data_IF_430902856112
#
_entry.id   IF_430902856112
#
_cell.length_a   1.000
_cell.length_b   1.000
_cell.length_c   1.000
_cell.angle_alpha   90.00
_cell.angle_beta   90.00
_cell.angle_gamma   90.00
#
_symmetry.space_group_name_H-M   'P 1'
#
loop_
_entity.id
_entity.type
_entity.pdbx_description
1 polymer ?
#
# COMPACT_ATOMS: atom_id res chain seq x y z
N UNK A 1 7.95 -0.08 26.27
CA UNK A 1 7.22 -0.55 24.48
C UNK A 1 8.26 -0.49 23.65
N UNK A 2 8.24 -1.66 22.85
CA UNK A 2 9.21 -1.14 21.75
C UNK A 2 8.45 -0.94 20.83
N UNK A 3 8.71 0.09 19.77
CA UNK A 3 7.97 0.52 18.72
C UNK A 3 8.07 -0.42 17.86
N UNK A 4 7.09 -0.61 17.46
CA UNK A 4 7.12 -1.75 15.88
C UNK A 4 7.09 -0.44 14.85
N UNK A 5 8.43 -0.79 13.87
CA UNK A 5 8.40 0.11 13.01
C UNK A 5 8.53 -0.50 11.94
N UNK A 6 7.53 -0.05 10.79
CA UNK A 6 6.67 -0.97 9.58
C UNK A 6 7.44 0.21 8.80
N UNK A 7 8.64 -1.07 8.53
CA UNK A 7 9.06 -0.44 6.35
C UNK A 7 8.03 0.12 6.09
N UNK A 8 7.77 1.37 4.51
CA UNK A 8 7.09 1.25 4.03
C UNK A 8 7.17 1.21 3.04
N UNK A 9 6.93 0.84 1.66
CA UNK A 9 7.44 1.51 0.30
C UNK A 9 6.45 2.40 -0.85
N UNK A 10 6.63 3.55 -0.48
CA UNK A 10 5.83 4.40 -1.16
C UNK A 10 6.32 4.32 -3.14
N UNK A 11 5.40 5.21 -3.55
CA UNK A 11 5.40 4.96 -5.24
C UNK A 11 4.68 6.55 -5.20
N UNK A 12 5.61 7.29 -5.91
CA UNK A 12 5.16 8.51 -6.34
C UNK A 12 4.98 8.31 -7.70
N UNK A 13 3.60 8.15 -8.20
CA UNK A 13 2.90 8.34 -9.47
C UNK A 13 2.60 9.91 -10.45
N UNK A 14 3.52 10.04 -11.65
CA UNK A 14 3.08 11.18 -11.89
C UNK A 14 2.50 11.29 -13.54
N UNK A 15 1.21 11.46 -13.90
CA UNK A 15 1.07 11.48 -15.09
C UNK A 15 -0.68 10.75 -15.11
N UNK A 16 -0.53 10.00 -16.07
CA UNK A 16 -1.61 9.09 -16.28
C UNK A 16 -1.69 8.11 -15.42
N UNK A 17 -0.99 7.29 -14.82
CA UNK A 17 -1.50 6.88 -13.53
C UNK A 17 -1.73 7.54 -12.46
N UNK A 18 -1.63 8.30 -12.28
CA UNK A 18 -2.48 9.77 -11.30
C UNK A 18 -3.90 9.73 -11.15
N UNK A 19 -4.61 9.54 -12.81
CA UNK A 19 -5.78 9.54 -13.07
C UNK A 19 -6.26 8.54 -13.00
N UNK A 20 -5.65 7.44 -13.73
CA UNK A 20 -6.12 5.74 -13.03
C UNK A 20 -6.32 5.73 -12.09
N UNK A 21 -5.34 5.93 -10.94
CA UNK A 21 -5.41 6.05 -9.50
C UNK A 21 -6.87 6.23 -8.88
N UNK A 22 -6.99 8.15 -9.51
CA UNK A 22 -8.09 8.76 -9.34
C UNK A 22 -9.45 8.27 -9.70
N UNK A 23 -9.65 7.40 -10.25
CA UNK A 23 -10.68 6.61 -11.63
C UNK A 23 -11.10 5.54 -10.55
N UNK A 24 -9.85 4.64 -10.03
CA UNK A 24 -9.81 3.24 -8.88
C UNK A 24 -11.04 4.28 -7.63
N UNK A 25 -9.96 5.07 -6.90
CA UNK A 25 -10.40 5.24 -5.95
C UNK A 25 -12.29 5.81 -6.02
N UNK A 26 -12.71 6.55 -7.25
CA UNK A 26 -14.43 6.88 -7.39
C UNK A 26 -15.35 5.89 -7.64
N UNK A 27 -14.59 4.66 -8.30
CA UNK A 27 -14.91 3.37 -8.10
C UNK A 27 -15.19 3.05 -6.79
N UNK A 28 -14.14 2.77 -5.95
CA UNK A 28 -14.12 2.14 -4.29
C UNK A 28 -15.26 3.17 -3.77
N UNK A 29 -15.05 4.28 -3.74
CA UNK A 29 -15.92 5.65 -3.26
C UNK A 29 -17.09 5.52 -3.55
N UNK A 30 -17.51 4.94 -4.64
CA UNK A 30 -19.25 5.02 -4.61
C UNK A 30 -19.72 3.59 -5.41
N UNK A 31 -18.58 2.44 -4.81
CA UNK A 31 -19.52 1.42 -3.98
C UNK A 31 -20.39 1.09 -3.30
N UNK A 32 -20.56 -0.16 -3.32
CA UNK A 32 -22.32 -0.67 -2.72
C UNK A 32 -21.09 -0.80 -0.85
N UNK A 33 -19.89 -0.98 -0.59
CA UNK A 33 -19.28 -1.30 0.02
C UNK A 33 -18.71 -0.17 0.69
N UNK A 34 -18.91 0.93 0.72
CA UNK A 34 -18.41 2.24 1.55
C UNK A 34 -19.68 2.40 2.28
N UNK A 35 -18.94 2.38 3.50
CA UNK A 35 -20.70 2.80 4.33
C UNK A 35 -19.84 4.38 5.15
N UNK A 36 -20.83 5.41 5.31
CA UNK A 36 -20.87 6.79 5.51
C UNK A 36 -20.47 6.57 7.13
N UNK A 37 -19.81 7.01 7.47
CA UNK A 37 -19.70 7.22 8.84
C UNK A 37 -20.66 7.87 9.69
N UNK A 38 -21.70 7.53 10.08
CA UNK A 38 -22.91 8.32 10.55
C UNK A 38 -22.32 9.51 11.95
N UNK A 39 -22.48 10.75 11.57
CA UNK A 39 -22.21 11.42 12.59
C UNK A 39 -22.98 11.45 14.16
N UNK A 40 -24.26 10.82 13.74
CA UNK A 40 -25.55 10.36 14.78
C UNK A 40 -25.08 9.43 16.06
N UNK A 41 -24.12 7.98 15.33
CA UNK A 41 -23.18 7.46 16.23
C UNK A 41 -21.92 7.65 17.09
N UNK A 42 -21.94 9.06 17.08
CA UNK A 42 -20.77 9.81 17.75
C UNK A 42 -21.45 10.06 18.81
N UNK A 43 -22.33 9.26 19.53
CA UNK A 43 -22.82 9.54 20.84
C UNK A 43 -22.03 10.06 22.23
N UNK A 44 -22.66 11.76 22.70
CA UNK A 44 -22.21 11.65 24.19
C UNK A 44 -20.85 12.45 24.44
N UNK A 45 -19.71 13.15 23.28
CA UNK A 45 -18.79 12.53 23.82
C UNK A 45 -17.96 13.92 23.65
N UNK A 46 -18.92 15.39 23.76
CA UNK A 46 -18.04 16.55 23.80
C UNK A 46 -17.22 16.90 24.63
N UNK A 47 -17.15 16.28 25.33
CA UNK A 47 -15.81 16.26 26.42
C UNK A 47 -14.71 14.95 26.49
N UNK A 48 -15.07 13.99 25.82
CA UNK A 48 -14.02 13.18 25.54
C UNK A 48 -13.28 13.27 24.15
N UNK A 49 -13.85 13.79 23.59
CA UNK A 49 -12.73 14.31 22.12
C UNK A 49 -11.75 15.75 22.59
N UNK A 50 -11.86 16.55 23.38
CA UNK A 50 -11.37 17.65 23.87
C UNK A 50 -10.14 17.01 24.94
N UNK A 51 -10.50 15.69 25.73
CA UNK A 51 -9.33 15.14 26.73
C UNK A 51 -9.07 14.36 25.43
N UNK A 52 -9.27 13.64 24.40
CA UNK A 52 -8.10 12.66 23.86
C UNK A 52 -7.26 13.78 23.05
N UNK A 53 -7.84 14.60 22.21
CA UNK A 53 -7.38 15.93 21.99
C UNK A 53 -6.08 16.69 22.64
N UNK A 54 -6.38 16.77 24.12
CA UNK A 54 -5.45 17.45 24.66
C UNK A 54 -4.13 16.26 25.13
N UNK A 55 -4.74 15.39 25.36
CA UNK A 55 -3.98 14.00 25.80
C UNK A 55 -3.24 13.68 24.36
N UNK A 56 -3.48 13.57 23.10
CA UNK A 56 -2.78 13.33 21.66
C UNK A 56 -1.77 15.03 21.82
N UNK A 57 -2.45 16.00 21.53
CA UNK A 57 -0.84 16.75 21.54
C UNK A 57 -0.12 17.41 22.95
N UNK A 58 -0.32 16.48 23.82
CA UNK A 58 0.48 16.16 24.85
C UNK A 58 1.99 14.96 24.62
N UNK A 59 1.19 14.54 23.94
CA UNK A 59 1.97 12.89 23.74
C UNK A 59 2.76 13.17 22.50
N UNK A 60 2.15 14.26 21.45
CA UNK A 60 3.29 14.93 20.36
C UNK A 60 4.08 15.44 20.86
N UNK A 61 3.84 16.67 21.74
CA UNK A 61 4.90 17.21 22.84
C UNK A 61 5.71 16.80 23.93
N UNK A 62 5.99 15.42 23.51
CA UNK A 62 7.44 14.33 24.54
C UNK A 62 7.29 13.34 23.18
N UNK A 63 6.84 13.14 22.18
CA UNK A 63 7.44 12.59 21.24
C UNK A 63 8.67 12.71 21.03
N UNK A 64 9.54 11.91 21.37
CA UNK A 64 11.24 12.44 20.55
C UNK A 64 11.20 11.86 18.98
N UNK A 65 10.71 10.94 18.54
CA UNK A 65 10.17 10.67 17.34
C UNK A 65 9.52 12.00 16.08
N UNK A 66 8.92 12.78 16.26
CA UNK A 66 7.90 13.63 16.17
C UNK A 66 8.78 15.04 16.15
N UNK A 67 9.71 14.44 17.01
CA UNK A 67 11.05 16.04 16.88
C UNK A 67 11.59 16.12 16.10
N UNK A 68 11.69 14.74 15.32
CA UNK A 68 12.42 14.56 14.03
C UNK A 68 12.28 15.29 12.86
N UNK A 69 10.22 15.29 13.06
CA UNK A 69 9.19 15.95 12.01
C UNK A 69 9.08 16.90 11.93
N UNK A 70 9.64 17.81 10.71
CA UNK A 70 9.00 19.30 10.65
C UNK A 70 7.79 19.35 10.62
N UNK A 71 6.72 19.75 11.80
CA UNK A 71 5.49 20.08 11.25
C UNK A 71 5.32 21.18 10.66
N UNK A 72 5.88 22.04 10.13
CA UNK A 72 5.86 23.29 9.48
C UNK A 72 5.89 23.07 7.90
N UNK A 73 4.59 23.75 7.66
CA UNK A 73 4.12 23.58 6.18
C UNK A 73 5.21 24.07 5.37
N UNK A 74 5.53 23.13 4.17
CA UNK A 74 6.45 22.96 3.34
C UNK A 74 6.38 23.39 2.44
N UNK A 75 6.23 24.22 1.18
CA UNK A 75 6.12 24.36 -0.06
C UNK A 75 6.32 23.06 -1.05
N UNK A 76 4.79 22.92 -1.01
CA UNK A 76 4.87 22.00 -2.24
C UNK A 76 5.49 21.66 -3.44
N UNK A 77 5.75 23.25 -3.67
CA UNK A 77 6.14 23.40 -5.35
C UNK A 77 7.94 23.16 -4.91
N UNK A 78 8.49 23.76 -3.92
CA UNK A 78 9.91 22.91 -3.82
C UNK A 78 10.31 22.12 -3.52
N UNK A 79 8.79 20.95 -2.92
CA UNK A 79 9.03 19.23 -2.74
C UNK A 79 9.19 19.12 -4.21
N UNK A 80 7.84 19.04 -4.47
CA UNK A 80 7.82 18.80 -6.39
C UNK A 80 9.13 18.95 -7.31
N UNK A 81 9.66 20.11 -6.80
CA UNK A 81 10.83 20.24 -7.85
C UNK A 81 12.29 19.99 -7.55
N UNK A 82 12.24 19.41 -6.15
CA UNK A 82 13.26 18.31 -5.82
C UNK A 82 13.28 17.14 -5.89
N UNK A 83 11.84 16.55 -6.39
CA UNK A 83 11.69 15.35 -6.80
C UNK A 83 11.78 14.98 -8.20
N UNK A 84 11.56 15.84 -8.74
CA UNK A 84 11.39 15.90 -10.76
C UNK A 84 12.49 15.21 -10.79
N UNK A 85 13.76 15.70 -10.62
CA UNK A 85 14.66 14.85 -10.79
C UNK A 85 15.37 13.59 -10.70
N UNK A 86 14.30 12.89 -9.49
CA UNK A 86 14.16 11.48 -9.24
C UNK A 86 13.31 10.90 -10.00
N UNK A 87 12.33 11.02 -10.67
CA UNK A 87 11.57 10.35 -11.43
C UNK A 87 11.98 9.65 -12.75
N UNK A 88 11.78 8.85 -12.81
CA UNK A 88 12.22 7.77 -13.78
C UNK A 88 10.35 7.76 -14.81
N UNK A 89 10.93 7.79 -16.09
CA UNK A 89 9.97 7.35 -16.89
C UNK A 89 10.08 5.90 -17.62
N UNK A 90 8.55 5.54 -17.44
CA UNK A 90 8.11 4.44 -17.74
C UNK A 90 6.94 4.15 -17.86
N UNK A 91 6.53 2.83 -18.39
CA UNK A 91 4.91 2.49 -18.40
C UNK A 91 4.30 2.12 -16.92
N UNK A 92 2.88 2.56 -16.99
CA UNK A 92 2.47 2.71 -15.36
C UNK A 92 1.00 2.41 -15.55
N UNK A 93 0.94 1.44 -14.65
CA UNK A 93 -0.50 0.76 -14.91
C UNK A 93 -1.03 0.31 -13.28
N UNK A 94 -2.44 0.74 -12.98
CA UNK A 94 -2.86 0.67 -12.12
C UNK A 94 -4.30 -0.45 -12.20
N UNK A 95 -3.64 -1.72 -11.34
CA UNK A 95 -4.47 -2.70 -11.36
C UNK A 95 -5.32 -2.90 -9.84
N UNK A 96 -6.22 -3.37 -10.19
CA UNK A 96 -7.44 -3.56 -9.00
C UNK A 96 -8.46 -4.43 -8.95
N UNK A 97 -8.51 -5.19 -7.76
CA UNK A 97 -10.05 -5.85 -8.18
C UNK A 97 -11.17 -4.68 -7.55
N UNK A 98 -12.22 -5.48 -8.26
CA UNK A 98 -13.38 -4.19 -8.50
C UNK A 98 -14.26 -4.75 -7.26
N UNK A 99 -14.86 -3.52 -6.72
CA UNK A 99 -15.94 -4.10 -5.21
C UNK A 99 -16.93 -3.61 -6.07
N UNK A 100 -17.58 -5.14 -6.67
CA UNK A 100 -18.93 -5.33 -6.74
C UNK A 100 -19.83 -5.95 -5.83
N UNK A 101 -20.67 -6.37 -6.06
CA UNK A 101 -22.06 -6.72 -5.34
C UNK A 101 -22.29 -8.62 -5.39
N UNK A 102 -21.64 -9.46 -6.35
CA UNK A 102 -21.07 -10.43 -5.93
C UNK A 102 -19.76 -11.20 -5.98
N UNK A 103 -18.94 -10.50 -5.24
CA UNK A 103 -18.11 -11.10 -4.81
C UNK A 103 -16.64 -10.12 -5.08
N UNK A 104 -15.38 -11.09 -4.67
CA UNK A 104 -14.19 -10.13 -5.38
C UNK A 104 -13.68 -10.66 -6.63
N UNK A 105 -13.49 -9.92 -7.30
CA UNK A 105 -12.88 -10.31 -8.72
C UNK A 105 -11.17 -10.24 -8.70
N UNK A 106 -11.14 -11.59 -9.51
CA UNK A 106 -9.50 -11.58 -9.55
C UNK A 106 -8.55 -10.90 -10.35
N UNK A 107 -9.12 -9.95 -10.77
CA UNK A 107 -8.65 -9.04 -11.74
C UNK A 107 -6.73 -8.86 -11.65
N UNK A 108 -6.56 -8.43 -10.40
CA UNK A 108 -4.83 -8.26 -10.54
C UNK A 108 -3.91 -9.78 -9.95
N UNK A 109 -5.05 -11.19 -9.66
CA UNK A 109 -4.51 -12.22 -10.02
C UNK A 109 -4.55 -12.27 -11.66
N UNK A 110 -5.32 -12.42 -11.87
CA UNK A 110 -5.34 -12.63 -13.76
C UNK A 110 -4.27 -11.73 -14.23
N UNK A 111 -3.98 -11.08 -14.35
CA UNK A 111 -3.46 -9.52 -14.59
C UNK A 111 -2.30 -9.94 -14.18
N UNK A 112 -1.12 -10.72 -13.37
CA UNK A 112 0.17 -10.65 -12.73
C UNK A 112 0.06 -12.09 -13.84
N UNK A 113 -0.86 -12.93 -13.63
CA UNK A 113 -0.88 -14.19 -14.24
C UNK A 113 -0.67 -14.09 -15.97
N UNK A 114 -1.21 -13.62 -16.55
CA UNK A 114 -0.88 -12.92 -17.98
C UNK A 114 -0.16 -12.39 -18.34
N UNK A 115 0.76 -11.56 -17.40
CA UNK A 115 1.82 -10.45 -17.79
C UNK A 115 3.32 -11.16 -17.37
N UNK A 116 3.47 -11.80 -15.97
CA UNK A 116 4.14 -12.85 -15.58
C UNK A 116 5.51 -13.22 -16.40
N UNK A 117 4.55 -14.41 -17.75
CA UNK A 117 5.50 -14.76 -18.62
C UNK A 117 6.64 -13.86 -19.43
N UNK A 118 6.11 -12.46 -19.62
CA UNK A 118 6.43 -11.48 -20.48
C UNK A 118 7.74 -10.96 -20.23
N UNK A 119 8.42 -11.68 -18.67
CA UNK A 119 9.56 -10.72 -17.88
C UNK A 119 10.63 -11.86 -18.62
N UNK A 120 11.57 -10.80 -19.14
CA UNK A 120 12.96 -11.64 -19.88
C UNK A 120 14.53 -11.30 -18.75
N UNK A 121 14.37 -10.19 -17.90
CA UNK A 121 15.37 -10.30 -17.47
C UNK A 121 15.23 -10.07 -15.75
N UNK A 122 14.58 -9.13 -15.13
CA UNK A 122 14.35 -9.05 -13.55
C UNK A 122 13.10 -8.98 -13.45
N UNK A 123 12.36 -9.54 -12.37
CA UNK A 123 11.72 -9.16 -11.79
C UNK A 123 11.52 -8.91 -9.97
N UNK A 124 11.14 -7.78 -9.40
CA UNK A 124 11.36 -7.26 -8.22
C UNK A 124 9.34 -7.74 -7.65
N UNK A 125 9.30 -8.41 -6.41
CA UNK A 125 7.93 -8.24 -5.86
C UNK A 125 8.15 -8.53 -4.99
N UNK A 126 7.46 -6.53 -4.50
CA UNK A 126 7.62 -6.13 -3.11
C UNK A 126 5.70 -6.54 -2.50
N UNK A 127 5.90 -7.67 -1.39
CA UNK A 127 4.79 -7.81 -0.72
C UNK A 127 4.66 -8.05 0.67
N UNK A 128 3.90 -7.58 1.28
CA UNK A 128 4.03 -8.21 2.63
C UNK A 128 3.80 -9.49 2.91
N UNK A 129 2.68 -9.80 2.41
CA UNK A 129 1.74 -11.48 2.15
C UNK A 129 1.80 -11.96 1.03
N UNK A 130 2.86 -12.53 0.82
CA UNK A 130 3.39 -13.13 -0.54
C UNK A 130 2.20 -14.44 -0.13
N UNK A 131 1.47 -14.66 -0.97
CA UNK A 131 0.85 -16.48 -1.38
C UNK A 131 0.84 -17.07 -2.57
N UNK A 132 1.75 -17.04 -3.39
CA UNK A 132 1.73 -17.37 -4.20
C UNK A 132 1.02 -18.74 -5.21
N UNK A 133 0.80 -19.60 -4.01
CA UNK A 133 0.22 -20.78 -4.42
C UNK A 133 0.88 -21.65 -5.05
N UNK A 134 0.87 -22.74 -5.66
CA UNK A 134 1.40 -24.03 -6.70
C UNK A 134 1.53 -22.99 -8.37
N UNK A 135 1.11 -23.07 -8.25
CA UNK A 135 0.76 -22.50 -9.64
C UNK A 135 1.90 -20.94 -10.05
N UNK A 136 1.59 -19.66 -8.93
CA UNK A 136 2.43 -18.75 -8.68
C UNK A 136 3.94 -19.25 -8.26
N UNK A 137 4.06 -20.22 -7.90
CA UNK A 137 5.57 -20.98 -7.64
C UNK A 137 6.16 -21.44 -8.57
N UNK A 138 5.58 -22.21 -9.31
CA UNK A 138 5.90 -23.19 -10.59
C UNK A 138 5.94 -21.89 -11.91
N UNK A 139 5.71 -20.82 -12.43
CA UNK A 139 5.57 -19.27 -12.46
C UNK A 139 7.19 -18.74 -12.80
N UNK A 140 7.07 -18.65 -10.87
CA UNK A 140 8.40 -18.26 -10.47
C UNK A 140 9.98 -18.76 -11.18
N UNK A 141 9.39 -20.00 -10.77
CA UNK A 141 10.63 -21.32 -11.66
C UNK A 141 10.90 -21.75 -12.54
N UNK A 142 10.00 -21.03 -13.38
CA UNK A 142 10.01 -21.15 -14.73
C UNK A 142 10.87 -19.75 -15.28
N UNK A 143 10.22 -18.90 -14.81
CA UNK A 143 10.83 -17.45 -14.87
C UNK A 143 12.82 -17.47 -14.59
N UNK A 144 13.02 -18.13 -13.64
CA UNK A 144 14.68 -18.60 -13.08
C UNK A 144 15.07 -19.44 -13.90
N UNK A 145 14.08 -20.41 -14.34
CA UNK A 145 14.65 -21.72 -15.43
C UNK A 145 14.89 -20.60 -17.01
N UNK A 146 14.24 -19.31 -17.26
CA UNK A 146 14.20 -19.03 -18.62
C UNK A 146 15.94 -18.11 -18.39
N UNK A 147 16.16 -17.81 -16.97
CA UNK A 147 17.24 -16.91 -17.34
C UNK A 147 16.96 -15.52 -16.18
N UNK A 148 15.80 -15.11 -15.95
CA UNK A 148 15.35 -14.06 -15.42
C UNK A 148 15.72 -14.25 -13.73
N UNK A 149 16.27 -12.72 -13.16
CA UNK A 149 16.54 -12.77 -12.24
C UNK A 149 14.94 -12.40 -11.20
N UNK A 150 14.88 -13.25 -10.25
CA UNK A 150 13.53 -12.90 -9.59
C UNK A 150 14.17 -12.68 -7.95
N UNK A 151 13.50 -11.63 -8.28
CA UNK A 151 13.48 -10.96 -6.59
C UNK A 151 12.74 -10.55 -5.24
N UNK A 152 12.44 -11.25 -4.19
CA UNK A 152 11.15 -11.15 -3.67
C UNK A 152 11.42 -10.35 -2.54
N UNK A 153 10.85 -9.18 -1.62
CA UNK A 153 11.03 -8.69 -0.75
C UNK A 153 9.22 -9.52 0.27
N UNK A 154 9.40 -9.63 0.96
CA UNK A 154 8.37 -9.91 1.86
C UNK A 154 8.60 -10.17 3.34
N UNK A 155 7.73 -10.13 4.31
CA UNK A 155 7.67 -10.05 5.71
C UNK A 155 8.26 -11.07 5.96
N UNK A 156 8.94 -11.32 7.33
CA UNK A 156 9.29 -11.68 7.87
C UNK A 156 8.31 -12.71 8.94
N UNK A 157 8.25 -14.03 9.63
CA UNK A 157 7.25 -14.69 10.82
C UNK A 157 7.45 -13.42 11.72
N UNK A 158 9.36 -12.85 11.74
CA UNK A 158 9.09 -11.60 13.19
C UNK A 158 8.67 -9.85 12.83
N UNK A 159 8.22 -10.40 11.88
CA UNK A 159 8.37 -9.12 11.25
C UNK A 159 6.67 -8.59 11.23
N UNK A 160 5.40 -9.97 10.71
CA UNK A 160 4.24 -9.90 10.55
C UNK A 160 3.49 -9.48 11.56
N UNK A 161 2.35 -8.76 11.39
CA UNK A 161 1.30 -8.82 12.28
C UNK A 161 -0.15 -9.69 12.47
N UNK A 162 -0.28 -10.48 11.10
CA UNK A 162 -0.96 -11.46 11.17
C UNK A 162 0.00 -12.56 11.04
N UNK A 163 0.02 -13.53 12.32
CA UNK A 163 0.80 -14.50 12.30
C UNK A 163 -0.04 -16.01 11.69
N UNK A 164 -1.09 -15.81 11.56
CA UNK A 164 -1.83 -16.53 10.49
C UNK A 164 -1.53 -16.63 8.94
N UNK A 165 -1.45 -15.76 8.45
CA UNK A 165 -1.14 -16.27 6.73
C UNK A 165 0.23 -16.69 6.92
N UNK A 166 1.33 -16.68 7.90
CA UNK A 166 2.60 -17.39 7.54
C UNK A 166 2.33 -19.07 8.10
N UNK A 167 1.19 -19.23 8.05
CA UNK A 167 0.92 -20.69 7.66
C UNK A 167 0.29 -21.51 6.43
N UNK A 168 0.35 -20.45 5.30
CA UNK A 168 0.00 -20.61 4.30
C UNK A 168 1.41 -20.55 3.62
N UNK A 169 2.57 -19.97 3.76
CA UNK A 169 3.95 -20.58 2.87
C UNK A 169 4.05 -21.44 2.81
#
# INVERSE_FOLDING_TARGET
>A
RQHFNFRDIDVLGVGPVARQTSSVFDLFWNSGWVISADPSTQTKAEGIYETQRLALKQELKQSETLAQFSLVARSWESEFNALTPLLHLGHSEVVTDRPDSEGISNEVFDWVMENLPEVQQDLLVTNAYLIPGPEGVAMLDDLVTAGAEVTIHTNSLASQDVVAVNSHY
#
